data_IF_331403876396
#
_entry.id   IF_331403876396
#
_cell.length_a   1.000
_cell.length_b   1.000
_cell.length_c   1.000
_cell.angle_alpha   90.00
_cell.angle_beta   90.00
_cell.angle_gamma   90.00
#
_symmetry.space_group_name_H-M   'P 1'
#
loop_
_entity.id
_entity.type
_entity.pdbx_description
1 polymer ?
#
# COMPACT_ATOMS: atom_id res chain seq x y z
N UNK A 1 14.18 2.90 -3.62
CA UNK A 1 12.93 2.41 -2.79
C UNK A 1 12.41 1.99 -3.80
N UNK A 2 11.14 0.76 -3.36
CA UNK A 2 10.65 0.34 -4.86
C UNK A 2 8.89 0.39 -3.93
N UNK A 3 8.02 1.28 -4.97
CA UNK A 3 7.01 0.57 -4.15
C UNK A 3 6.26 -1.07 -4.83
N UNK A 4 5.34 -1.34 -4.04
CA UNK A 4 5.18 -3.19 -3.57
C UNK A 4 3.60 -3.18 -3.66
N UNK A 5 3.13 -3.74 -4.70
CA UNK A 5 2.05 -3.90 -4.53
C UNK A 5 1.16 -5.33 -3.94
N UNK A 6 0.63 -5.30 -2.67
CA UNK A 6 0.54 -6.47 -2.17
C UNK A 6 -1.35 -6.28 -2.20
N UNK A 7 -1.61 -7.70 -2.61
CA UNK A 7 -2.97 -7.76 -3.33
C UNK A 7 -3.54 -8.91 -2.60
N UNK A 8 -2.61 -9.55 -1.00
CA UNK A 8 -2.66 -11.06 -0.37
C UNK A 8 -4.03 -10.79 0.21
N UNK A 9 -4.93 -9.09 0.61
CA UNK A 9 -5.66 -9.24 1.77
C UNK A 9 -6.70 -9.61 0.94
N UNK A 10 -6.73 -8.45 -0.32
CA UNK A 10 -8.40 -8.36 -1.57
C UNK A 10 -8.17 -9.63 -2.26
N UNK A 11 -6.98 -10.40 -2.50
CA UNK A 11 -6.96 -12.08 -3.03
C UNK A 11 -7.83 -12.88 -1.83
N UNK A 12 -7.79 -12.95 -0.84
CA UNK A 12 -8.39 -13.51 0.22
C UNK A 12 -10.05 -13.42 0.37
N UNK A 13 -10.09 -11.89 -0.04
CA UNK A 13 -11.46 -11.11 0.23
C UNK A 13 -12.05 -12.13 -0.94
N UNK A 14 -11.97 -11.79 -2.35
CA UNK A 14 -12.48 -12.39 -3.35
C UNK A 14 -12.63 -13.90 -3.32
N UNK A 15 -11.53 -14.50 -2.68
CA UNK A 15 -11.84 -15.77 -2.80
C UNK A 15 -12.91 -16.37 -1.68
N UNK A 16 -12.67 -15.74 -0.39
CA UNK A 16 -13.89 -15.81 0.46
C UNK A 16 -15.18 -15.69 -0.23
N UNK A 17 -15.38 -14.51 -0.79
CA UNK A 17 -16.93 -13.96 -1.20
C UNK A 17 -17.32 -14.98 -2.58
N UNK A 18 -16.36 -15.43 -3.11
CA UNK A 18 -16.33 -16.50 -4.47
C UNK A 18 -17.53 -17.85 -3.86
N UNK A 19 -16.46 -18.14 -2.65
CA UNK A 19 -17.00 -19.26 -1.99
C UNK A 19 -18.84 -19.03 -1.04
N UNK A 20 -19.36 -17.86 -0.73
CA UNK A 20 -19.96 -17.61 -0.68
C UNK A 20 -21.33 -17.16 -1.55
N UNK A 21 -20.70 -17.39 -2.87
CA UNK A 21 -21.75 -17.22 -3.71
C UNK A 21 -21.80 -15.59 -4.79
N UNK A 22 -20.96 -14.82 -3.83
CA UNK A 22 -20.32 -13.81 -5.24
C UNK A 22 -19.78 -13.27 -5.82
N UNK A 23 -19.81 -13.75 -7.32
CA UNK A 23 -18.59 -13.94 -7.84
C UNK A 23 -17.98 -12.64 -8.36
N UNK A 24 -18.33 -11.71 -7.83
CA UNK A 24 -17.81 -10.18 -8.45
C UNK A 24 -18.48 -8.74 -8.42
N UNK A 25 -17.85 -7.92 -8.99
CA UNK A 25 -18.63 -6.76 -8.65
C UNK A 25 -18.21 -5.62 -7.88
N UNK A 26 -17.01 -5.98 -7.00
CA UNK A 26 -16.57 -4.81 -6.08
C UNK A 26 -15.57 -4.58 -6.70
N UNK A 27 -15.23 -3.21 -6.32
CA UNK A 27 -13.76 -2.49 -6.81
C UNK A 27 -13.04 -2.88 -5.21
N UNK A 28 -11.62 -2.91 -5.59
CA UNK A 28 -10.63 -2.89 -4.56
C UNK A 28 -9.53 -1.63 -4.99
N UNK A 29 -9.24 -0.91 -3.94
CA UNK A 29 -8.53 0.37 -4.05
C UNK A 29 -7.33 -0.06 -3.00
N UNK A 30 -6.09 0.10 -3.61
CA UNK A 30 -5.04 -0.47 -2.88
C UNK A 30 -4.42 1.26 -2.53
N UNK A 31 -3.77 1.59 -1.14
CA UNK A 31 -3.54 2.73 -0.43
C UNK A 31 -2.62 1.96 0.32
N UNK A 32 -1.67 2.74 0.57
CA UNK A 32 -0.50 3.23 1.80
C UNK A 32 -0.98 2.57 3.22
N UNK A 33 -2.73 3.38 3.23
CA UNK A 33 -3.62 3.12 4.50
C UNK A 33 -3.78 1.70 5.01
N UNK A 34 -4.40 0.71 3.85
CA UNK A 34 -4.72 -0.24 4.03
C UNK A 34 -3.72 -1.60 3.87
N UNK A 35 -2.66 -1.16 3.16
CA UNK A 35 -1.35 -2.04 3.16
C UNK A 35 -1.16 -2.74 1.63
N UNK A 36 -2.44 -2.11 1.02
CA UNK A 36 -2.21 -2.82 -0.07
C UNK A 36 -1.07 -2.07 -1.45
N UNK A 37 -0.65 -1.08 -0.86
CA UNK A 37 0.54 -0.34 -0.99
C UNK A 37 1.88 -0.58 -0.29
N UNK A 38 2.80 -0.47 -0.46
CA UNK A 38 4.23 -0.85 0.74
C UNK A 38 5.50 -0.12 -0.21
N UNK A 39 5.91 1.05 0.64
CA UNK A 39 6.95 1.47 0.40
C UNK A 39 8.54 0.62 0.91
N UNK A 40 8.94 -0.16 -0.17
CA UNK A 40 10.52 -1.14 0.50
C UNK A 40 11.40 -0.25 0.14
N UNK A 41 12.41 -0.16 1.20
CA UNK A 41 13.81 0.13 0.87
C UNK A 41 15.09 -0.70 0.83
N UNK A 42 15.84 -0.94 0.34
CA UNK A 42 16.71 -1.52 -0.22
C UNK A 42 17.87 -1.95 1.02
N UNK A 43 17.77 -3.09 1.84
CA UNK A 43 18.41 -3.27 3.19
C UNK A 43 19.97 -3.26 2.60
N UNK A 44 20.32 -3.50 1.39
CA UNK A 44 21.68 -3.64 0.94
C UNK A 44 22.31 -1.93 0.09
N UNK A 45 21.65 -1.23 0.92
CA UNK A 45 21.73 0.19 0.16
C UNK A 45 21.62 1.08 1.86
N UNK A 46 22.84 1.99 1.95
CA UNK A 46 22.91 2.80 2.99
C UNK A 46 22.28 4.12 2.57
N UNK A 47 20.85 4.10 3.10
CA UNK A 47 20.46 6.16 2.92
C UNK A 47 20.82 6.81 3.63
N UNK A 48 20.87 7.55 3.48
CA UNK A 48 21.06 8.99 4.42
C UNK A 48 19.88 8.97 5.50
N UNK A 49 20.40 9.20 6.89
CA UNK A 49 19.38 9.52 7.75
C UNK A 49 18.20 10.14 7.26
N UNK A 50 18.47 11.63 7.14
CA UNK A 50 17.32 12.95 6.49
C UNK A 50 16.65 12.13 5.52
N UNK A 51 17.23 11.69 4.24
CA UNK A 51 16.54 11.35 2.84
C UNK A 51 15.51 10.34 3.50
N UNK A 52 15.94 9.01 4.42
CA UNK A 52 14.83 7.94 4.92
C UNK A 52 14.00 8.85 5.45
N UNK A 53 13.91 9.85 6.21
CA UNK A 53 13.42 10.11 7.45
C UNK A 53 12.19 11.44 6.35
N UNK A 54 13.08 12.17 5.48
CA UNK A 54 11.54 12.57 5.01
C UNK A 54 11.08 11.33 3.99
N UNK A 55 11.32 10.91 3.37
CA UNK A 55 10.80 9.50 2.69
C UNK A 55 9.65 8.67 3.80
N UNK A 56 9.90 8.88 5.04
CA UNK A 56 9.02 8.00 6.09
C UNK A 56 7.40 9.08 6.75
N UNK A 57 8.42 10.32 6.28
CA UNK A 57 7.53 11.32 6.81
C UNK A 57 6.21 10.96 5.89
N UNK A 58 7.36 11.20 4.19
CA UNK A 58 5.97 11.87 3.05
C UNK A 58 5.03 10.59 3.24
N UNK A 59 5.40 8.94 3.48
CA UNK A 59 4.46 8.12 3.36
C UNK A 59 3.04 8.16 4.71
N UNK A 60 3.56 8.76 6.14
CA UNK A 60 3.06 9.09 6.97
C UNK A 60 2.23 10.10 6.51
N UNK A 61 2.40 11.33 5.87
CA UNK A 61 1.63 12.49 5.69
C UNK A 61 0.79 11.37 4.41
N UNK A 62 0.56 10.84 3.54
CA UNK A 62 -0.07 10.26 2.61
C UNK A 62 -0.94 9.74 3.27
N UNK A 63 -0.45 8.57 4.50
CA UNK A 63 -1.84 7.22 5.02
C UNK A 63 -2.70 8.63 6.19
N UNK A 64 -2.10 9.55 6.25
CA UNK A 64 -3.14 10.61 7.39
C UNK A 64 -3.98 11.17 6.57
N UNK A 65 -3.76 11.32 4.99
CA UNK A 65 -4.44 12.52 4.33
C UNK A 65 -3.55 13.74 4.17
N UNK A 66 -2.66 14.09 5.09
CA UNK A 66 -1.99 15.68 4.99
C UNK A 66 -1.59 15.53 3.75
N UNK A 67 -1.12 15.20 3.18
CA UNK A 67 -0.84 14.82 1.33
C UNK A 67 -1.87 13.69 0.99
N UNK A 68 -2.45 14.72 -0.51
CA UNK A 68 -3.89 14.13 -1.16
C UNK A 68 -3.08 13.46 -2.28
N UNK A 69 -3.30 12.78 -2.58
CA UNK A 69 -2.33 12.15 -4.08
C UNK A 69 -3.93 12.21 -5.02
N UNK A 70 -3.48 12.52 -5.98
CA UNK A 70 -4.42 13.29 -6.80
C UNK A 70 -4.15 12.65 -8.51
N UNK A 71 -4.83 12.05 -9.09
CA UNK A 71 -4.82 10.89 -10.59
C UNK A 71 -4.33 11.96 -11.40
#
# INVERSE_FOLDING_TARGET
ASQVYDWTSMLREIIASNKAGTLGGKTYTLHLSNDGLKIIYNPGYAIPADVKAAGDKAIADIISGAVKVTP
#
